data_IF_474193774444
#
_entry.id   IF_474193774444
#
_cell.length_a   1.000
_cell.length_b   1.000
_cell.length_c   1.000
_cell.angle_alpha   90.00
_cell.angle_beta   90.00
_cell.angle_gamma   90.00
#
_symmetry.space_group_name_H-M   'P 1'
#
loop_
_entity.id
_entity.type
_entity.pdbx_description
1 polymer ?
#
# COMPACT_ATOMS: atom_id res chain seq x y z
N UNK A 1 -4.20 19.53 -18.71
CA UNK A 1 -2.98 18.40 -18.12
C UNK A 1 -3.25 18.39 -16.42
N UNK A 2 -3.02 19.20 -16.17
CA UNK A 2 -3.61 19.21 -14.26
C UNK A 2 -4.17 18.43 -13.81
N UNK A 3 -5.82 18.64 -14.44
CA UNK A 3 -6.96 17.85 -14.43
C UNK A 3 -6.64 16.24 -14.39
N UNK A 4 -6.19 16.39 -15.46
CA UNK A 4 -6.43 14.54 -15.64
C UNK A 4 -5.00 13.82 -14.98
N UNK A 5 -3.79 14.39 -14.63
CA UNK A 5 -3.23 13.79 -13.26
C UNK A 5 -3.62 14.05 -11.89
N UNK A 6 -4.61 14.98 -12.14
CA UNK A 6 -5.39 14.45 -10.40
C UNK A 6 -6.54 13.82 -10.41
N UNK A 7 -6.73 13.76 -11.30
CA UNK A 7 -7.92 12.46 -11.37
C UNK A 7 -7.75 10.75 -11.68
N UNK A 8 -6.32 10.87 -12.26
CA UNK A 8 -5.32 9.32 -12.19
C UNK A 8 -5.05 9.19 -10.57
N UNK A 9 -4.39 10.24 -9.71
CA UNK A 9 -4.14 10.01 -8.63
C UNK A 9 -5.01 9.64 -7.51
N UNK A 10 -6.55 10.10 -7.69
CA UNK A 10 -7.70 9.74 -7.71
C UNK A 10 -7.82 8.96 -7.46
N UNK A 11 -7.56 8.13 -8.89
CA UNK A 11 -8.29 7.02 -8.86
C UNK A 11 -6.99 5.75 -8.08
N UNK A 12 -5.68 6.13 -8.36
CA UNK A 12 -4.99 5.43 -7.48
C UNK A 12 -5.54 5.30 -5.86
N UNK A 13 -5.62 6.79 -5.24
CA UNK A 13 -6.13 6.49 -3.91
C UNK A 13 -7.75 5.57 -4.00
N UNK A 14 -8.50 5.64 -4.62
CA UNK A 14 -9.82 4.99 -4.96
C UNK A 14 -9.37 3.55 -4.75
N UNK A 15 -8.42 3.00 -5.75
CA UNK A 15 -8.14 1.35 -5.69
C UNK A 15 -7.44 1.00 -4.49
N UNK A 16 -6.63 2.03 -3.63
CA UNK A 16 -6.15 1.43 -2.42
C UNK A 16 -7.18 1.19 -1.49
N UNK A 17 -8.00 2.02 -1.55
CA UNK A 17 -9.42 2.56 -0.18
C UNK A 17 -9.45 1.06 -0.46
N UNK A 18 -10.32 0.60 -2.16
CA UNK A 18 -11.44 -0.81 -2.19
C UNK A 18 -10.74 -1.82 -1.98
N UNK A 19 -9.20 -1.40 -2.35
CA UNK A 19 -8.27 -3.01 -2.38
C UNK A 19 -8.26 -3.31 -0.37
N UNK A 20 -8.13 -1.81 0.62
CA UNK A 20 -7.98 -2.05 2.10
C UNK A 20 -9.05 -2.79 2.69
N UNK A 21 -10.43 -3.17 1.54
CA UNK A 21 -11.86 -2.83 2.41
C UNK A 21 -11.93 -4.12 3.00
N UNK A 22 -11.16 -4.99 3.18
CA UNK A 22 -11.45 -6.81 4.06
C UNK A 22 -10.55 -6.01 5.20
N UNK A 23 -9.67 -4.93 5.52
CA UNK A 23 -9.02 -4.80 6.43
C UNK A 23 -9.96 -3.92 7.35
N UNK A 24 -11.03 -3.46 6.56
CA UNK A 24 -12.21 -2.97 7.89
C UNK A 24 -12.97 -3.74 8.00
N UNK A 25 -13.39 -5.19 7.44
CA UNK A 25 -14.73 -5.96 8.26
C UNK A 25 -13.97 -6.78 8.86
N UNK A 26 -12.32 -7.17 8.95
CA UNK A 26 -11.39 -7.99 9.33
C UNK A 26 -10.03 -7.82 10.04
N UNK A 27 -10.61 -6.61 11.04
CA UNK A 27 -9.38 -5.66 11.63
C UNK A 27 -7.70 -6.95 11.74
N UNK A 28 -7.94 -8.20 12.09
CA UNK A 28 -6.41 -8.54 11.87
C UNK A 28 -5.41 -8.11 10.51
N UNK A 29 -6.60 -8.11 9.66
CA UNK A 29 -5.47 -7.92 8.38
C UNK A 29 -4.88 -6.61 8.24
N UNK A 30 -5.23 -5.74 9.18
CA UNK A 30 -4.26 -4.35 9.49
C UNK A 30 -2.42 -5.07 9.63
N UNK A 31 -2.74 -6.00 10.50
CA UNK A 31 -1.17 -6.90 10.46
C UNK A 31 -0.37 -6.85 9.41
N UNK A 32 -0.96 -7.08 8.09
CA UNK A 32 -0.15 -7.55 6.66
C UNK A 32 0.25 -6.01 6.21
N UNK A 33 1.61 -6.25 5.75
CA UNK A 33 2.51 -5.05 4.95
C UNK A 33 1.14 -4.19 4.24
N UNK A 34 0.71 -5.08 2.96
CA UNK A 34 0.15 -4.53 2.19
C UNK A 34 -0.84 -3.82 2.05
N UNK A 35 -1.73 -4.03 3.38
CA UNK A 35 -2.90 -3.30 3.73
C UNK A 35 -2.22 -2.07 4.81
N UNK A 36 -1.29 -1.85 5.08
CA UNK A 36 -1.00 -0.66 5.70
C UNK A 36 -0.06 -0.16 5.00
N UNK A 37 0.56 -0.33 4.00
CA UNK A 37 1.13 0.68 2.64
C UNK A 37 0.28 1.09 1.52
N UNK A 38 -0.82 -0.24 1.55
CA UNK A 38 -1.82 0.78 0.09
C UNK A 38 -2.94 1.98 0.80
N UNK A 39 -3.13 1.43 2.23
CA UNK A 39 -3.79 2.82 2.92
C UNK A 39 -2.77 3.91 2.89
N UNK A 40 -1.91 4.06 3.59
CA UNK A 40 -1.36 5.14 3.75
C UNK A 40 -0.80 5.46 2.42
N UNK A 41 -0.51 4.87 0.68
CA UNK A 41 -0.24 5.08 -0.44
C UNK A 41 -1.54 6.22 -1.04
N UNK A 42 -2.91 5.43 -0.77
CA UNK A 42 -4.26 6.07 -0.59
C UNK A 42 -4.50 7.05 -0.25
N UNK A 43 -3.98 7.55 1.11
CA UNK A 43 -3.96 9.04 1.71
C UNK A 43 -3.10 9.94 1.00
N UNK A 44 -2.08 9.42 0.54
CA UNK A 44 -0.80 10.46 0.10
C UNK A 44 -1.31 11.03 -1.37
N UNK A 45 -1.69 9.82 -2.12
CA UNK A 45 -2.37 10.06 -3.49
C UNK A 45 -3.61 11.02 -3.53
N UNK A 46 -4.60 10.81 -2.64
CA UNK A 46 -5.42 11.66 -2.48
C UNK A 46 -5.10 13.02 -2.25
N UNK A 47 -3.95 13.41 -1.35
CA UNK A 47 -3.19 14.48 -0.73
C UNK A 47 -2.92 15.18 -2.44
N UNK A 48 -1.78 14.27 -2.75
CA UNK A 48 -1.08 14.60 -4.01
C UNK A 48 -1.93 15.06 -5.47
N UNK A 49 -3.55 14.15 -5.52
CA UNK A 49 -4.58 14.90 -6.26
C UNK A 49 -5.26 16.47 -6.14
N UNK A 50 -5.32 16.32 -4.53
CA UNK A 50 -6.06 17.58 -4.35
C UNK A 50 -5.17 18.59 -4.22
N UNK A 51 -3.86 18.70 -3.94
CA UNK A 51 -2.67 19.65 -4.22
C UNK A 51 -2.47 19.77 -5.56
N UNK A 52 -2.24 18.81 -6.63
CA UNK A 52 -2.41 19.28 -8.15
C UNK A 52 -3.23 19.51 -8.61
N UNK A 53 -4.90 19.88 -8.48
CA UNK A 53 -6.43 19.88 -8.68
C UNK A 53 -6.19 21.95 -7.89
N UNK A 54 -6.07 21.14 -6.32
CA UNK A 54 -5.78 23.27 -6.23
C UNK A 54 -4.59 24.33 -6.19
N UNK A 55 -3.18 23.64 -7.01
CA UNK A 55 -2.11 24.12 -6.77
C UNK A 55 -1.41 24.09 -5.25
N UNK A 56 -2.21 23.44 -4.47
CA UNK A 56 -1.61 23.34 -2.98
C UNK A 56 -0.12 22.69 -2.88
N UNK A 57 0.32 22.55 -1.65
CA UNK A 57 1.59 21.75 -1.29
C UNK A 57 1.43 20.44 -1.46
N UNK A 58 2.48 19.74 -2.30
CA UNK A 58 2.71 18.37 -3.22
C UNK A 58 2.83 17.91 -1.62
N UNK A 59 2.80 16.06 -1.67
CA UNK A 59 3.35 15.49 -0.28
C UNK A 59 5.31 15.42 -0.37
N UNK A 60 5.65 15.48 0.35
CA UNK A 60 6.90 15.27 0.67
C UNK A 60 7.35 14.06 -0.27
N UNK A 61 8.60 13.95 -1.12
CA UNK A 61 9.32 13.15 -1.81
C UNK A 61 9.40 11.90 -1.27
N UNK A 62 10.44 12.36 -0.54
CA UNK A 62 10.42 11.25 0.43
C UNK A 62 9.44 10.14 1.10
N UNK A 63 8.55 10.53 0.61
CA UNK A 63 7.21 9.91 1.50
C UNK A 63 6.36 9.03 0.36
N UNK A 64 6.51 10.00 -0.62
CA UNK A 64 5.65 9.27 -2.28
C UNK A 64 6.71 8.72 -2.64
N UNK A 65 8.18 8.63 -2.58
CA UNK A 65 8.84 7.66 -3.14
C UNK A 65 9.42 6.48 -2.49
N UNK A 66 9.25 6.65 -0.71
CA UNK A 66 8.84 5.68 -0.14
C UNK A 66 7.37 4.42 -0.54
N UNK A 67 6.72 4.72 -0.65
CA UNK A 67 4.99 4.25 -0.80
C UNK A 67 5.13 3.98 -2.19
N UNK A 68 5.76 4.61 -3.38
CA UNK A 68 5.77 4.32 -4.35
C UNK A 68 6.74 2.71 -4.04
N UNK A 69 8.04 2.33 -3.74
CA UNK A 69 8.85 1.62 -3.46
C UNK A 69 7.99 0.18 -2.71
N UNK A 70 7.26 0.83 -1.51
CA UNK A 70 6.35 -0.48 -0.64
C UNK A 70 5.43 -1.22 -2.00
N UNK A 71 4.65 -0.36 -3.05
CA UNK A 71 4.18 -0.66 -3.70
C UNK A 71 4.69 -1.61 -4.98
N UNK A 72 6.01 -0.96 -5.10
CA UNK A 72 6.71 -2.53 -6.18
C UNK A 72 7.27 -3.57 -5.39
N UNK A 73 6.90 -3.56 -4.47
CA UNK A 73 7.48 -4.67 -3.50
C UNK A 73 6.63 -5.71 -3.40
N UNK A 74 5.03 -4.84 -3.01
CA UNK A 74 3.65 -5.47 -3.15
C UNK A 74 3.42 -6.17 -4.29
N UNK A 75 3.56 -5.68 -5.47
CA UNK A 75 3.04 -6.29 -7.02
C UNK A 75 4.32 -7.29 -7.28
N UNK A 76 5.41 -7.03 -6.89
CA UNK A 76 6.38 -8.49 -6.77
C UNK A 76 6.39 -9.56 -6.26
N UNK A 77 5.75 -9.27 -4.87
CA UNK A 77 5.43 -10.37 -3.93
C UNK A 77 3.90 -11.19 -4.55
N UNK A 78 3.08 -9.98 -5.03
CA UNK A 78 1.65 -11.03 -5.26
C UNK A 78 2.09 -11.43 -6.83
N UNK A 79 2.85 -10.99 -7.94
CA UNK A 79 3.20 -11.83 -9.10
C UNK A 79 4.03 -12.91 -8.92
N UNK A 80 5.04 -13.06 -8.29
CA UNK A 80 5.51 -14.02 -8.14
C UNK A 80 5.68 -15.21 -7.07
N UNK A 81 4.72 -14.58 -5.53
CA UNK A 81 4.69 -15.90 -4.10
C UNK A 81 3.24 -16.20 -4.24
N UNK A 82 2.38 -15.19 -4.26
CA UNK A 82 0.91 -15.73 -4.26
C UNK A 82 0.63 -15.95 -5.14
N UNK A 83 -0.39 -17.48 -4.91
CA UNK A 83 -1.01 -18.00 -5.56
C UNK A 83 -2.31 -17.11 -6.15
N UNK A 84 -2.93 -17.95 -7.35
CA UNK A 84 -4.22 -16.77 -8.15
C UNK A 84 -5.01 -16.83 -6.72
N UNK A 85 -5.83 -15.66 -6.84
CA UNK A 85 -7.17 -15.74 -6.20
C UNK A 85 -8.07 -16.11 -6.70
N UNK A 86 -8.82 -16.97 -5.61
CA UNK A 86 -10.39 -17.61 -6.03
C UNK A 86 -11.31 -16.46 -6.18
N UNK A 87 -11.94 -16.05 -6.95
CA UNK A 87 -13.67 -15.34 -7.07
C UNK A 87 -14.36 -15.29 -5.92
N UNK A 88 -14.27 -16.68 -5.52
CA UNK A 88 -14.86 -17.62 -4.62
C UNK A 88 -14.99 -16.92 -3.20
N UNK A 89 -13.76 -16.37 -2.78
CA UNK A 89 -13.30 -16.07 -1.45
C UNK A 89 -12.89 -14.49 -1.09
N UNK A 90 -12.92 -13.98 -2.42
CA UNK A 90 -11.94 -12.49 -2.26
C UNK A 90 -13.70 -11.66 -2.75
N UNK A 91 -13.49 -10.70 -2.36
CA UNK A 91 -14.72 -9.79 -2.23
C UNK A 91 -14.49 -9.25 -3.92
N UNK A 92 -15.16 -8.90 -4.33
CA UNK A 92 -15.53 -7.61 -5.89
C UNK A 92 -16.17 -6.87 -5.80
N UNK A 93 -15.80 -5.73 -6.51
CA UNK A 93 -16.04 -4.51 -6.55
C UNK A 93 -16.19 -4.26 -8.10
N UNK A 94 -17.21 -3.76 -8.81
CA UNK A 94 -17.08 -3.28 -10.02
C UNK A 94 -16.55 -4.77 -10.96
N UNK A 95 -16.98 -5.98 -10.43
CA UNK A 95 -16.24 -6.91 -11.17
C UNK A 95 -14.57 -7.24 -11.33
N UNK A 96 -14.02 -6.39 -10.16
CA UNK A 96 -12.68 -6.14 -9.78
C UNK A 96 -12.16 -7.15 -8.57
N UNK A 97 -11.43 -8.06 -8.17
CA UNK A 97 -11.50 -8.49 -6.76
C UNK A 97 -10.28 -7.24 -6.28
N UNK A 98 -11.10 -7.24 -5.24
CA UNK A 98 -10.18 -6.18 -4.15
C UNK A 98 -8.33 -6.39 -3.94
N UNK A 99 -7.94 -7.82 -3.68
CA UNK A 99 -6.79 -8.09 -4.05
C UNK A 99 -6.33 -7.70 -5.00
N UNK A 100 -6.65 -7.88 -6.13
CA UNK A 100 -5.94 -7.51 -7.79
C UNK A 100 -5.83 -6.01 -7.84
N UNK A 101 -7.08 -4.75 -6.82
CA UNK A 101 -7.03 -3.40 -6.99
C UNK A 101 -5.16 -3.44 -6.08
N UNK A 102 -5.56 -3.94 -5.19
CA UNK A 102 -4.48 -3.56 -4.03
C UNK A 102 -2.96 -4.19 -4.56
N UNK A 103 -2.81 -5.26 -5.04
CA UNK A 103 -1.78 -5.79 -5.54
C UNK A 103 -1.03 -5.88 -6.95
N UNK A 104 -1.97 -5.12 -7.63
CA UNK A 104 -2.12 -5.07 -9.10
C UNK A 104 -1.95 -4.09 -9.83
N UNK A 105 -3.21 -3.46 -9.62
CA UNK A 105 -4.06 -2.19 -10.60
C UNK A 105 -3.28 -0.96 -9.54
N UNK A 106 -2.98 -0.51 -8.51
CA UNK A 106 -2.56 0.47 -7.76
C UNK A 106 -1.53 0.62 -7.45
N UNK A 107 -0.57 -0.53 -7.10
CA UNK A 107 1.01 -0.78 -7.67
C UNK A 107 1.87 -0.28 -8.99
N UNK A 108 0.89 -0.42 -9.94
CA UNK A 108 1.07 -0.14 -11.82
C UNK A 108 0.82 1.46 -11.25
N UNK A 109 -0.47 1.43 -11.47
CA UNK A 109 -0.76 3.22 -11.60
C UNK A 109 0.33 4.02 -10.77
N UNK A 110 0.47 3.54 -9.72
CA UNK A 110 1.51 4.48 -8.80
C UNK A 110 3.00 4.75 -9.10
N UNK A 111 2.98 3.35 -9.79
CA UNK A 111 4.74 3.37 -10.57
C UNK A 111 5.05 4.48 -11.94
N UNK A 112 3.41 4.21 -12.32
CA UNK A 112 3.09 5.23 -14.06
C UNK A 112 3.20 6.84 -13.23
N UNK A 113 2.49 6.89 -12.01
CA UNK A 113 2.39 8.34 -11.39
C UNK A 113 3.98 8.51 -11.34
N UNK A 114 4.82 8.34 -10.20
CA UNK A 114 5.81 8.38 -10.12
C UNK A 114 7.04 8.69 -10.96
N UNK A 115 6.99 7.57 -12.00
CA UNK A 115 7.36 7.84 -13.69
C UNK A 115 7.25 9.58 -14.62
N UNK A 116 5.86 9.57 -14.46
CA UNK A 116 5.50 10.44 -15.43
C UNK A 116 5.22 11.76 -14.93
N UNK A 117 4.72 11.63 -13.91
CA UNK A 117 4.42 13.06 -13.38
C UNK A 117 5.06 13.91 -12.07
N UNK A 118 6.25 12.92 -11.65
CA UNK A 118 6.79 13.45 -10.69
C UNK A 118 8.04 14.12 -10.72
N UNK A 119 8.87 14.97 -9.83
CA UNK A 119 9.51 15.87 -11.00
C UNK A 119 11.15 15.19 -9.80
N UNK A 120 11.66 14.28 -11.07
CA UNK A 120 12.74 13.66 -10.44
C UNK A 120 13.87 14.34 -9.76
N UNK A 121 14.26 15.67 -9.71
CA UNK A 121 15.22 16.28 -8.88
C UNK A 121 14.19 16.25 -7.13
N UNK A 122 13.60 16.20 -7.27
CA UNK A 122 12.85 16.07 -5.88
C UNK A 122 13.53 15.13 -4.86
N UNK A 123 13.88 14.19 -5.27
CA UNK A 123 14.43 12.65 -4.75
C UNK A 123 15.68 12.57 -4.60
N UNK A 124 16.26 12.23 -3.44
CA UNK A 124 17.76 12.25 -3.02
C UNK A 124 17.83 10.86 -2.98
N UNK A 125 19.41 10.64 -3.66
CA UNK A 125 19.85 9.00 -3.08
C UNK A 125 19.72 8.99 -1.45
N UNK A 126 19.94 9.48 -0.71
CA UNK A 126 19.94 9.12 0.80
C UNK A 126 18.64 8.81 1.16
N UNK A 127 17.54 8.92 0.62
CA UNK A 127 16.32 8.25 0.86
C UNK A 127 15.91 7.03 0.35
N UNK A 128 16.77 6.29 0.04
CA UNK A 128 16.67 4.73 -0.34
C UNK A 128 16.97 4.13 1.07
N UNK A 129 17.95 4.79 1.91
CA UNK A 129 17.92 4.06 3.68
C UNK A 129 17.01 4.26 4.44
N UNK A 130 16.13 5.27 4.34
CA UNK A 130 14.88 5.20 5.03
C UNK A 130 13.57 4.70 4.82
N UNK A 131 14.05 4.28 3.34
CA UNK A 131 12.85 3.39 2.40
C UNK A 131 13.26 2.03 3.19
N UNK A 132 14.50 1.84 2.86
CA UNK A 132 14.60 0.21 3.59
C UNK A 132 14.43 0.04 4.91
N UNK A 133 14.64 0.69 6.19
CA UNK A 133 14.70 0.64 7.46
C UNK A 133 13.15 0.16 7.36
N UNK A 134 11.71 0.73 7.28
CA UNK A 134 10.89 -0.15 7.61
C UNK A 134 10.33 -1.51 7.21
N UNK A 135 11.42 -2.09 6.26
CA UNK A 135 11.31 -3.83 6.28
C UNK A 135 11.94 -4.27 6.99
N UNK A 136 12.82 -4.11 8.12
CA UNK A 136 13.24 -4.75 9.00
C UNK A 136 12.60 -4.38 10.51
N UNK A 137 12.07 -3.08 10.37
CA UNK A 137 11.28 -2.51 11.62
C UNK A 137 9.67 -3.42 11.75
N UNK A 138 9.09 -3.65 10.40
CA UNK A 138 8.04 -4.56 9.87
C UNK A 138 8.15 -5.71 9.91
N UNK A 139 9.61 -6.62 9.94
CA UNK A 139 9.83 -8.27 10.36
C UNK A 139 9.92 -7.87 11.49
N UNK A 140 10.45 -7.29 12.40
CA UNK A 140 10.44 -7.31 13.80
C UNK A 140 9.24 -7.47 14.88
N UNK A 141 8.22 -6.38 13.93
CA UNK A 141 6.84 -6.12 14.47
C UNK A 141 6.24 -7.10 14.32
N UNK A 142 6.50 -8.32 13.34
CA UNK A 142 5.53 -9.55 12.67
C UNK A 142 5.96 -10.68 13.95
N UNK A 143 7.94 -10.65 14.01
CA UNK A 143 7.88 -11.93 14.99
C UNK A 143 7.52 -11.41 16.45
N UNK A 144 7.31 -10.37 16.55
CA UNK A 144 6.94 -9.99 18.43
C UNK A 144 5.15 -10.20 18.29
N UNK A 145 4.89 -10.28 17.48
CA UNK A 145 3.40 -10.59 16.73
C UNK A 145 3.37 -12.35 17.47
N UNK A 146 3.83 -12.83 16.32
CA UNK A 146 4.40 -14.34 16.33
C UNK A 146 4.77 -14.94 17.73
N UNK A 147 5.59 -14.63 18.40
CA UNK A 147 6.04 -14.77 19.80
C UNK A 147 4.58 -14.65 20.54
N UNK A 148 4.00 -13.42 20.73
CA UNK A 148 3.08 -13.47 21.86
C UNK A 148 1.99 -14.22 21.33
N UNK A 149 1.47 -14.61 19.70
CA UNK A 149 0.92 -15.62 19.87
C UNK A 149 0.95 -17.34 20.19
N UNK A 150 2.23 -17.65 19.82
CA UNK A 150 2.96 -18.86 20.27
C UNK A 150 2.83 -18.86 21.80
N UNK A 151 2.68 -18.06 22.34
CA UNK A 151 2.53 -18.19 23.74
C UNK A 151 0.91 -18.19 24.61
N UNK A 152 -0.07 -17.49 23.78
CA UNK A 152 -1.00 -17.43 24.33
C UNK A 152 -1.83 -19.14 24.40
N UNK A 153 -1.43 -19.90 23.54
CA UNK A 153 -2.16 -21.43 23.77
C UNK A 153 -2.07 -21.88 25.15
N UNK A 154 -0.82 -21.88 25.68
CA UNK A 154 -0.46 -22.63 26.93
C UNK A 154 -1.17 -22.04 28.27
N UNK A 155 -1.96 -20.66 28.39
CA UNK A 155 -3.00 -20.05 29.02
C UNK A 155 -4.65 -20.58 29.11
N UNK A 156 -5.02 -21.03 27.84
CA UNK A 156 -6.44 -21.83 28.20
C UNK A 156 -6.17 -23.19 28.63
N UNK A 157 -5.32 -24.06 28.16
CA UNK A 157 -5.15 -25.82 28.41
C UNK A 157 -4.60 -25.55 30.06
N UNK A 158 -5.17 -24.86 30.84
CA UNK A 158 -4.92 -25.11 32.33
C UNK A 158 -6.16 -24.52 33.28
N UNK A 159 -7.22 -24.51 32.66
CA UNK A 159 -9.19 -25.05 33.25
C UNK A 159 -9.23 -25.91 33.46
#
# INVERSE_FOLDING_TARGET
MRFIVALWRFAIAGFCFVGTYEAWSKPQFWVYFTFQTGFVLGIVMLWSGAATLLKGIQPPAWLKGCLTVYAIVTALVAFFLMPPDDPAYVPQVIGIMTNTMLHKIAPIMAVIDFVLFDPHRRFRWHYMFSWLAYFPAYLVFVLALSLIHISEPTRHAQI
#
